data_IF_266450679073
#
_entry.id   IF_266450679073
#
_cell.length_a   1.000
_cell.length_b   1.000
_cell.length_c   1.000
_cell.angle_alpha   90.00
_cell.angle_beta   90.00
_cell.angle_gamma   90.00
#
_symmetry.space_group_name_H-M   'P 1'
#
loop_
_entity.id
_entity.type
_entity.pdbx_description
1 polymer ?
#
# COMPACT_ATOMS: atom_id res chain seq x y z
N UNK A 1 -24.48 4.67 17.10
CA UNK A 1 -23.49 5.98 17.45
C UNK A 1 -22.23 5.08 16.58
N UNK A 2 -22.00 5.62 15.84
CA UNK A 2 -20.52 4.80 14.91
C UNK A 2 -19.31 5.48 15.87
N UNK A 3 -18.80 4.85 16.63
CA UNK A 3 -17.05 5.75 17.16
C UNK A 3 -16.51 5.06 15.62
N UNK A 4 -16.14 6.68 14.90
CA UNK A 4 -15.21 6.52 13.87
C UNK A 4 -13.89 6.70 14.61
N UNK A 5 -13.23 5.34 15.06
CA UNK A 5 -11.49 5.69 15.31
C UNK A 5 -10.97 6.20 14.24
N UNK A 6 -10.87 7.74 14.79
CA UNK A 6 -9.96 8.48 13.95
C UNK A 6 -8.63 8.22 14.15
N UNK A 7 -8.23 7.50 12.99
CA UNK A 7 -6.43 7.29 12.92
C UNK A 7 -5.52 8.64 13.19
N UNK A 8 -5.32 8.72 14.41
CA UNK A 8 -4.70 10.31 14.87
C UNK A 8 -3.98 10.82 13.68
N UNK A 9 -3.99 12.24 13.35
CA UNK A 9 -2.95 12.83 12.52
C UNK A 9 -2.01 12.55 12.64
N UNK A 10 -0.45 12.05 12.68
CA UNK A 10 0.29 12.15 12.42
C UNK A 10 0.91 13.85 12.90
N UNK A 11 1.20 14.30 14.19
CA UNK A 11 1.87 15.86 13.94
C UNK A 11 3.33 15.77 12.79
N UNK A 12 3.51 17.20 12.55
CA UNK A 12 4.35 17.30 11.25
C UNK A 12 6.06 16.75 12.22
N UNK A 13 6.28 17.16 13.56
CA UNK A 13 7.22 16.76 14.21
C UNK A 13 7.46 15.12 13.86
N UNK A 14 6.14 14.25 14.00
CA UNK A 14 6.19 12.83 13.77
C UNK A 14 6.42 12.72 12.70
N UNK A 15 5.76 12.90 11.52
CA UNK A 15 6.17 12.80 10.16
C UNK A 15 7.40 13.03 9.49
N UNK A 16 8.29 14.11 10.56
CA UNK A 16 9.94 14.19 9.92
C UNK A 16 10.63 13.34 10.81
N UNK A 17 10.38 12.94 12.29
CA UNK A 17 11.04 12.20 12.69
C UNK A 17 11.00 10.46 12.04
N UNK A 18 9.60 10.44 11.73
CA UNK A 18 9.71 9.03 11.05
C UNK A 18 10.39 8.81 9.54
N UNK A 19 10.49 10.17 9.03
CA UNK A 19 10.87 10.53 7.64
C UNK A 19 12.54 10.06 7.79
N UNK A 20 13.44 10.91 8.62
CA UNK A 20 14.48 10.51 8.91
C UNK A 20 15.21 9.12 9.46
N UNK A 21 14.27 8.37 9.88
CA UNK A 21 14.37 6.81 10.43
C UNK A 21 14.17 6.06 9.44
N UNK A 22 13.18 6.33 8.30
CA UNK A 22 13.03 5.99 7.52
C UNK A 22 14.18 5.46 6.26
N UNK A 23 14.78 4.52 5.81
CA UNK A 23 15.66 3.94 5.06
C UNK A 23 15.54 4.35 3.93
N UNK A 24 14.36 4.52 3.01
CA UNK A 24 14.08 4.29 1.77
C UNK A 24 14.17 6.11 1.66
N UNK A 25 13.89 6.66 2.82
CA UNK A 25 13.46 8.31 2.48
C UNK A 25 15.04 8.70 2.39
N UNK A 26 15.83 8.07 3.58
CA UNK A 26 17.48 8.37 3.28
C UNK A 26 18.09 8.10 1.93
N UNK A 27 17.77 6.84 1.63
CA UNK A 27 18.33 6.30 0.12
C UNK A 27 18.03 7.33 -1.11
N UNK A 28 16.55 8.15 -0.88
CA UNK A 28 16.30 8.72 -1.74
C UNK A 28 17.03 10.03 -2.08
N UNK A 29 17.42 10.85 -0.76
CA UNK A 29 17.81 12.03 -0.37
C UNK A 29 19.54 11.75 -1.21
N UNK A 30 19.48 10.75 -0.45
CA UNK A 30 21.41 10.26 -1.35
C UNK A 30 21.14 10.22 -3.22
N UNK A 31 20.27 9.67 -3.53
CA UNK A 31 20.20 9.61 -4.96
C UNK A 31 20.13 11.10 -5.68
N UNK A 32 18.84 11.69 -4.91
CA UNK A 32 18.83 13.30 -5.46
C UNK A 32 19.72 13.68 -5.63
N UNK A 33 20.43 14.37 -4.75
CA UNK A 33 21.83 15.30 -4.37
C UNK A 33 22.78 14.39 -5.65
N UNK A 34 22.88 13.08 -5.40
CA UNK A 34 24.11 12.69 -6.58
C UNK A 34 23.69 12.87 -7.85
N UNK A 35 22.43 12.92 -8.11
CA UNK A 35 21.87 12.80 -9.72
C UNK A 35 21.33 14.23 -10.12
N UNK A 36 20.91 15.17 -9.16
CA UNK A 36 20.54 16.31 -9.12
C UNK A 36 19.09 16.27 -9.59
N UNK A 37 18.37 15.17 -9.56
CA UNK A 37 17.21 15.07 -10.51
C UNK A 37 16.03 14.73 -9.65
N UNK A 38 15.08 15.29 -9.21
CA UNK A 38 13.38 14.10 -8.35
C UNK A 38 12.98 14.49 -9.92
N UNK A 39 12.17 12.69 -9.74
CA UNK A 39 11.29 12.51 -10.40
C UNK A 39 10.56 11.19 -9.71
N UNK A 40 9.07 11.19 -9.86
CA UNK A 40 8.51 9.88 -9.47
C UNK A 40 9.01 8.66 -10.02
N UNK A 41 9.51 8.73 -10.88
CA UNK A 41 10.38 7.31 -12.03
C UNK A 41 11.40 7.08 -11.36
N UNK A 42 12.41 7.82 -11.11
CA UNK A 42 13.56 8.18 -10.65
C UNK A 42 13.53 7.51 -9.15
N UNK A 43 12.79 7.93 -8.20
CA UNK A 43 12.62 7.32 -7.04
C UNK A 43 11.88 6.22 -6.77
N UNK A 44 10.95 5.56 -8.04
CA UNK A 44 10.74 4.49 -8.10
C UNK A 44 11.59 3.53 -8.08
N UNK A 45 12.54 3.82 -9.43
CA UNK A 45 13.63 2.88 -9.56
C UNK A 45 15.08 2.74 -8.34
N UNK A 46 14.82 4.10 -8.75
CA UNK A 46 16.12 4.42 -7.53
C UNK A 46 15.97 3.18 -5.68
N UNK A 47 14.78 3.29 -4.93
CA UNK A 47 14.24 2.79 -3.89
C UNK A 47 13.14 1.36 -4.24
N UNK A 48 13.38 1.18 -5.47
CA UNK A 48 12.22 0.19 -5.64
C UNK A 48 11.02 -0.32 -5.30
N UNK A 49 10.11 1.23 -4.99
CA UNK A 49 8.91 1.70 -4.25
C UNK A 49 8.09 1.48 -5.40
N UNK A 50 6.39 1.40 -5.08
CA UNK A 50 5.19 1.76 -5.89
C UNK A 50 5.19 2.96 -5.69
N UNK A 51 4.32 3.62 -6.92
CA UNK A 51 4.31 5.41 -7.14
C UNK A 51 3.75 6.01 -6.28
N UNK A 52 2.78 5.44 -5.53
CA UNK A 52 2.23 5.77 -4.07
C UNK A 52 3.34 6.36 -3.09
N UNK A 53 3.89 5.61 -2.75
CA UNK A 53 4.80 5.76 -1.98
C UNK A 53 6.04 6.30 -2.57
N UNK A 54 6.66 6.19 -3.71
CA UNK A 54 7.66 7.31 -4.31
C UNK A 54 7.16 8.64 -3.87
N UNK A 55 5.92 9.23 -4.49
CA UNK A 55 5.06 10.48 -4.08
C UNK A 55 5.57 11.08 -2.63
N UNK A 56 4.86 9.82 -1.58
CA UNK A 56 5.25 10.10 -0.04
C UNK A 56 6.09 10.78 0.13
N UNK A 57 7.41 9.53 -0.16
CA UNK A 57 9.15 10.14 -0.08
C UNK A 57 9.71 11.50 -1.16
N UNK A 58 8.64 11.87 -1.86
CA UNK A 58 8.92 13.22 -2.06
C UNK A 58 8.79 13.96 -1.45
N UNK A 59 7.50 14.15 -0.94
CA UNK A 59 6.92 15.23 0.03
C UNK A 59 7.44 15.16 1.15
N UNK A 60 8.03 13.92 1.80
CA UNK A 60 8.88 13.80 2.85
C UNK A 60 10.19 14.81 2.80
N UNK A 61 10.94 14.56 1.55
CA UNK A 61 12.46 15.11 1.12
C UNK A 61 11.91 16.59 1.07
N UNK A 62 10.55 16.97 0.30
CA UNK A 62 10.12 18.40 0.72
C UNK A 62 10.15 19.36 1.81
N UNK A 63 9.68 18.21 2.70
CA UNK A 63 9.71 18.46 4.68
C UNK A 63 10.47 18.79 5.01
N UNK A 64 11.96 18.08 4.56
CA UNK A 64 13.02 18.09 4.96
C UNK A 64 14.00 19.16 4.41
N UNK A 65 13.65 20.25 3.45
CA UNK A 65 14.10 20.98 2.24
C UNK A 65 15.36 20.65 1.65
N UNK A 66 15.55 18.90 1.30
CA UNK A 66 16.20 18.68 0.49
C UNK A 66 15.79 18.81 -1.13
N UNK A 67 14.40 18.81 -1.54
CA UNK A 67 13.80 19.31 -2.47
C UNK A 67 12.88 20.41 -2.41
N UNK A 68 12.64 21.22 -3.54
CA UNK A 68 11.67 22.64 -3.37
C UNK A 68 10.24 21.85 -3.63
N UNK A 69 9.44 22.80 -3.42
CA UNK A 69 8.15 22.82 -3.25
C UNK A 69 7.67 22.32 -4.82
N UNK A 70 6.44 21.76 -4.71
CA UNK A 70 5.61 20.80 -5.99
C UNK A 70 4.92 22.57 -6.81
N UNK A 71 6.68 22.90 -7.56
CA UNK A 71 5.27 23.84 -8.52
C UNK A 71 5.25 23.30 -10.29
N UNK A 72 3.95 23.55 -10.58
CA UNK A 72 3.04 22.38 -11.27
C UNK A 72 3.70 22.46 -12.68
N UNK A 73 4.40 23.37 -12.76
CA UNK A 73 4.60 23.17 -14.52
C UNK A 73 6.68 23.03 -14.73
N UNK A 74 7.28 23.12 -13.67
CA UNK A 74 8.66 23.51 -13.86
C UNK A 74 9.72 22.13 -13.33
N UNK A 75 10.93 21.69 -13.30
CA UNK A 75 11.64 20.54 -12.69
C UNK A 75 11.62 20.83 -11.43
N UNK A 76 11.40 20.20 -10.26
CA UNK A 76 11.78 20.26 -9.10
C UNK A 76 13.22 20.42 -9.20
N UNK A 77 13.33 21.68 -8.16
CA UNK A 77 14.91 21.97 -7.57
C UNK A 77 15.55 20.83 -6.65
N UNK A 78 16.41 20.49 -6.55
CA UNK A 78 17.24 20.25 -5.44
C UNK A 78 17.76 21.48 -4.69
N UNK A 79 17.64 21.34 -3.70
CA UNK A 79 17.66 22.92 -2.91
C UNK A 79 19.32 22.46 -2.06
N UNK A 80 19.37 21.50 -1.83
CA UNK A 80 20.86 21.22 -1.02
C UNK A 80 21.92 20.32 -2.29
N UNK A 81 22.75 20.97 -1.67
CA UNK A 81 24.29 20.04 -2.72
C UNK A 81 24.61 19.02 -1.80
N UNK A 82 24.45 19.24 -0.39
CA UNK A 82 24.97 18.02 0.85
C UNK A 82 23.72 17.57 1.26
N UNK A 83 23.57 16.13 1.90
CA UNK A 83 22.60 16.14 2.52
C UNK A 83 22.29 16.51 3.76
N UNK A 84 21.21 17.12 4.35
CA UNK A 84 21.39 17.44 5.69
C UNK A 84 21.95 16.82 6.56
N UNK A 85 22.62 17.76 7.89
CA UNK A 85 23.20 16.78 8.75
C UNK A 85 22.50 15.80 9.70
N UNK A 86 21.19 15.70 9.42
CA UNK A 86 19.90 15.00 10.35
C UNK A 86 20.23 13.74 8.86
N UNK A 87 20.13 13.39 7.88
CA UNK A 87 20.38 12.51 7.03
C UNK A 87 21.97 12.07 6.51
N UNK A 88 22.27 12.99 6.54
CA UNK A 88 23.91 12.31 5.99
C UNK A 88 24.64 12.04 7.58
N UNK A 89 25.27 10.75 6.69
CA UNK A 89 26.12 9.76 7.66
C UNK A 89 27.11 10.17 7.33
N UNK A 90 27.64 10.67 6.56
CA UNK A 90 28.96 11.41 7.30
C UNK A 90 29.10 13.07 7.77
N UNK A 91 28.06 13.57 8.20
CA UNK A 91 28.22 14.88 9.03
C UNK A 91 27.76 14.14 10.80
N UNK A 92 27.32 13.15 10.57
CA UNK A 92 27.43 12.03 12.08
C UNK A 92 29.32 11.75 12.23
N UNK A 93 29.97 11.49 11.01
CA UNK A 93 31.10 10.77 10.93
C UNK A 93 31.97 11.81 11.50
N UNK A 94 32.06 13.12 10.98
CA UNK A 94 32.84 14.00 11.89
C UNK A 94 33.62 13.80 13.21
N UNK A 95 32.84 12.65 13.97
CA UNK A 95 33.80 12.05 15.05
C UNK A 95 34.29 10.47 15.26
N UNK A 96 33.98 9.96 14.24
CA UNK A 96 33.92 8.89 14.49
C UNK A 96 34.28 7.62 12.78
N UNK A 97 35.50 7.17 13.06
CA UNK A 97 35.83 6.23 11.94
C UNK A 97 35.13 5.22 11.77
N UNK A 98 34.23 5.00 10.78
CA UNK A 98 33.23 4.06 10.71
C UNK A 98 33.65 2.49 10.86
N UNK A 99 33.06 1.62 11.76
CA UNK A 99 33.71 0.34 12.13
C UNK A 99 32.95 -0.41 10.93
N UNK A 100 33.48 -2.38 11.17
CA UNK A 100 32.75 -2.81 9.73
C UNK A 100 31.19 -3.04 10.53
N UNK A 101 30.96 -2.88 11.66
CA UNK A 101 29.74 -3.03 12.38
C UNK A 101 28.72 -2.05 11.91
N UNK A 102 29.18 -0.79 10.98
CA UNK A 102 28.66 0.07 10.52
C UNK A 102 27.64 0.00 9.17
N UNK A 103 28.78 -0.94 8.10
CA UNK A 103 28.94 -1.14 7.31
C UNK A 103 27.39 -2.36 7.21
N UNK A 104 27.54 -2.94 8.21
CA UNK A 104 26.78 -4.65 8.30
C UNK A 104 25.33 -3.74 8.88
N UNK A 105 25.15 -2.69 9.56
CA UNK A 105 23.79 -2.11 9.49
C UNK A 105 23.32 -1.49 8.47
N UNK A 106 24.03 -1.01 8.19
CA UNK A 106 23.49 -0.44 6.34
C UNK A 106 23.04 -1.64 5.74
N UNK A 107 23.34 -2.57 5.57
CA UNK A 107 23.53 -3.41 4.70
C UNK A 107 21.88 -4.65 5.34
N UNK A 108 21.94 -4.61 6.65
CA UNK A 108 21.14 -5.49 6.83
C UNK A 108 19.61 -4.02 6.90
N UNK A 109 19.46 -3.09 6.78
CA UNK A 109 18.43 -2.77 6.68
C UNK A 109 17.94 -2.52 5.14
N UNK A 110 19.10 -2.55 4.36
CA UNK A 110 18.77 -3.00 2.60
C UNK A 110 18.29 -4.51 2.88
N UNK A 111 18.72 -5.29 3.70
CA UNK A 111 18.14 -6.81 3.25
C UNK A 111 16.69 -6.79 4.11
N UNK A 112 16.65 -6.01 5.41
CA UNK A 112 15.32 -5.93 5.82
C UNK A 112 14.10 -5.12 5.18
N UNK A 113 13.75 -4.65 3.95
CA UNK A 113 13.05 -4.30 3.40
C UNK A 113 13.36 -5.29 1.98
N UNK A 114 14.41 -6.13 2.14
CA UNK A 114 13.96 -7.35 0.46
C UNK A 114 13.17 -8.48 1.71
N UNK A 115 13.53 -8.35 2.84
CA UNK A 115 12.66 -9.41 3.93
C UNK A 115 11.19 -9.18 3.59
N UNK A 116 10.87 -8.00 3.76
CA UNK A 116 9.64 -7.54 4.82
C UNK A 116 8.68 -7.88 3.20
N UNK A 117 9.51 -7.25 1.85
CA UNK A 117 8.55 -7.46 0.83
C UNK A 117 8.68 -9.34 0.58
N UNK A 118 9.14 -10.00 1.06
CA UNK A 118 9.20 -11.75 0.84
C UNK A 118 8.23 -11.83 1.67
N UNK A 119 8.03 -11.60 2.79
CA UNK A 119 7.21 -11.89 3.36
C UNK A 119 5.86 -11.64 2.94
N UNK A 120 5.50 -10.51 3.03
CA UNK A 120 4.30 -9.94 1.83
C UNK A 120 3.90 -11.28 0.71
N UNK A 121 4.83 -11.48 0.25
CA UNK A 121 4.78 -12.37 -0.90
C UNK A 121 4.12 -13.65 -0.62
N UNK A 122 5.46 -14.30 0.15
CA UNK A 122 4.97 -15.58 0.82
C UNK A 122 3.17 -15.80 1.61
N UNK A 123 3.13 -14.84 2.39
CA UNK A 123 1.82 -14.70 2.52
C UNK A 123 0.78 -14.63 1.87
N UNK A 124 0.89 -14.15 0.56
CA UNK A 124 -0.32 -13.63 -0.75
C UNK A 124 -0.31 -15.01 -0.98
N UNK A 125 1.10 -15.70 -1.72
CA UNK A 125 1.00 -17.08 -2.17
C UNK A 125 0.66 -17.84 -1.58
N UNK A 126 0.66 -18.14 0.21
CA UNK A 126 -0.37 -19.33 0.98
C UNK A 126 -1.53 -18.84 0.62
N UNK A 127 -2.15 -17.69 0.79
CA UNK A 127 -3.61 -16.92 0.86
C UNK A 127 -4.29 -17.83 -0.41
N UNK A 128 -3.79 -17.65 -1.50
CA UNK A 128 -3.88 -18.44 -3.19
C UNK A 128 -3.88 -19.51 -3.29
N UNK A 129 -2.72 -19.97 -2.52
CA UNK A 129 -3.18 -21.56 -2.13
C UNK A 129 -4.33 -22.58 -1.53
N UNK A 130 -4.08 -21.51 -0.46
CA UNK A 130 -5.65 -21.83 0.37
C UNK A 130 -6.98 -21.64 -0.84
N UNK A 131 -6.84 -20.49 -0.98
CA UNK A 131 -7.96 -19.63 -1.83
C UNK A 131 -9.07 -20.97 -2.42
N UNK A 132 -7.52 -21.24 -3.86
CA UNK A 132 -7.93 -22.71 -4.85
C UNK A 132 -8.08 -23.82 -4.12
N UNK A 133 -7.96 -24.15 -3.07
CA UNK A 133 -8.44 -25.65 -1.89
C UNK A 133 -9.67 -24.92 -1.97
N UNK A 134 -10.24 -24.23 -1.06
CA UNK A 134 -11.33 -23.56 -0.96
C UNK A 134 -11.95 -23.95 -1.99
N UNK A 135 -11.91 -23.36 -3.07
CA UNK A 135 -12.69 -22.93 -4.22
C UNK A 135 -13.40 -24.63 -4.94
N UNK A 136 -11.81 -25.50 -4.64
CA UNK A 136 -12.26 -27.43 -4.66
C UNK A 136 -13.22 -27.48 -3.93
N UNK A 137 -12.92 -27.55 -2.75
CA UNK A 137 -13.87 -27.52 -1.43
C UNK A 137 -15.69 -27.57 -1.82
N UNK A 138 -15.30 -26.09 -2.29
CA UNK A 138 -17.41 -25.62 -3.19
C UNK A 138 -17.24 -26.16 -3.79
N UNK A 139 -16.57 -26.61 -5.01
CA UNK A 139 -16.82 -27.82 -6.01
C UNK A 139 -17.66 -28.81 -5.77
N UNK A 140 -16.49 -29.41 -5.02
CA UNK A 140 -17.54 -31.07 -4.32
C UNK A 140 -18.85 -30.93 -3.56
N UNK A 141 -18.90 -29.44 -2.70
CA UNK A 141 -20.18 -29.72 -2.41
C UNK A 141 -21.18 -29.45 -3.64
N UNK A 142 -21.20 -28.32 -4.24
CA UNK A 142 -21.93 -28.33 -5.32
C UNK A 142 -22.08 -29.61 -6.02
N UNK A 143 -21.14 -30.25 -6.18
CA UNK A 143 -21.61 -31.90 -7.49
C UNK A 143 -22.60 -32.78 -6.48
N UNK A 144 -22.13 -32.59 -4.51
CA UNK A 144 -22.64 -33.45 -4.16
C UNK A 144 -24.26 -32.83 -4.04
N UNK A 145 -24.71 -31.68 -3.85
CA UNK A 145 -26.15 -31.16 -3.95
C UNK A 145 -26.53 -31.50 -5.42
N UNK A 146 -25.99 -31.36 -6.77
CA UNK A 146 -26.34 -31.89 -7.48
C UNK A 146 -26.86 -33.17 -7.72
N UNK A 147 -26.21 -34.44 -7.25
CA UNK A 147 -25.50 -35.86 -6.82
C UNK A 147 -27.30 -35.87 -6.11
N UNK A 148 -27.67 -35.06 -5.36
CA UNK A 148 -28.77 -35.45 -4.46
C UNK A 148 -29.96 -34.59 -4.63
N UNK A 149 -29.60 -34.03 -6.14
CA UNK A 149 -30.80 -33.35 -6.97
C UNK A 149 -31.25 -32.09 -7.03
N UNK A 150 -30.44 -31.24 -6.07
CA UNK A 150 -30.88 -29.76 -5.64
C UNK A 150 -30.34 -29.01 -7.09
N UNK A 151 -30.88 -28.13 -7.24
CA UNK A 151 -30.52 -27.03 -8.54
C UNK A 151 -29.18 -26.56 -8.33
N UNK A 152 -28.39 -26.75 -8.27
CA UNK A 152 -27.08 -25.80 -8.36
C UNK A 152 -27.34 -24.91 -8.84
N UNK A 153 -27.55 -23.76 -9.82
CA UNK A 153 -28.46 -22.57 -10.14
C UNK A 153 -29.03 -21.97 -9.07
N UNK A 154 -29.92 -22.44 -8.55
CA UNK A 154 -30.49 -21.79 -7.75
C UNK A 154 -30.18 -21.71 -6.53
N UNK A 155 -29.01 -22.84 -6.10
CA UNK A 155 -28.28 -22.49 -4.54
C UNK A 155 -26.97 -21.56 -4.73
N UNK A 156 -26.60 -21.55 -6.14
CA UNK A 156 -25.72 -20.03 -6.11
C UNK A 156 -26.46 -18.69 -6.23
N UNK A 157 -27.98 -18.41 -6.68
CA UNK A 157 -28.52 -17.21 -6.16
C UNK A 157 -28.85 -17.37 -4.36
N UNK A 158 -29.64 -18.39 -4.38
CA UNK A 158 -29.94 -17.83 -2.87
C UNK A 158 -28.30 -17.79 -1.60
N UNK A 159 -27.39 -18.14 -2.52
CA UNK A 159 -26.10 -17.73 -1.21
C UNK A 159 -25.71 -16.27 -1.96
N UNK A 160 -25.81 -16.09 -2.95
CA UNK A 160 -25.90 -14.20 -3.23
C UNK A 160 -26.62 -13.57 -2.60
N UNK A 161 -27.74 -13.78 -2.65
CA UNK A 161 -28.59 -13.00 -1.82
C UNK A 161 -28.42 -13.33 -0.65
N UNK A 162 -28.03 -13.97 0.27
CA UNK A 162 -27.53 -14.59 1.53
C UNK A 162 -26.62 -13.47 2.19
N UNK A 163 -25.88 -13.77 0.88
CA UNK A 163 -24.20 -12.44 1.11
C UNK A 163 -24.54 -10.77 1.36
N UNK A 164 -25.93 -10.61 0.22
CA UNK A 164 -26.56 -9.03 0.29
C UNK A 164 -26.89 -8.31 1.75
N UNK A 165 -26.71 -7.33 1.91
CA UNK A 165 -27.41 -6.93 2.90
C UNK A 165 -28.75 -6.74 2.87
N UNK A 166 -29.77 -7.04 4.31
CA UNK A 166 -31.57 -6.79 3.72
C UNK A 166 -31.78 -5.86 3.34
N UNK A 167 -31.02 -4.44 3.51
CA UNK A 167 -31.68 -3.38 3.15
C UNK A 167 -31.69 -3.37 1.67
N UNK A 168 -30.33 -3.97 1.08
CA UNK A 168 -29.92 -3.78 -0.21
C UNK A 168 -31.06 -4.46 -0.75
N UNK A 169 -31.71 -5.58 -0.28
CA UNK A 169 -32.54 -6.25 -1.14
C UNK A 169 -33.74 -5.69 -0.98
N UNK A 170 -34.27 -5.42 -0.04
CA UNK A 170 -35.96 -4.94 0.04
C UNK A 170 -35.82 -3.41 -0.51
N UNK A 171 -34.57 -2.44 -1.09
CA UNK A 171 -34.57 -1.15 -1.70
C UNK A 171 -34.71 -1.90 -3.07
N UNK A 172 -33.81 -2.90 -3.64
CA UNK A 172 -33.69 -3.66 -4.91
C UNK A 172 -35.14 -4.49 -5.65
N UNK A 173 -36.07 -5.28 -4.49
CA UNK A 173 -37.63 -5.98 -4.26
C UNK A 173 -38.29 -4.59 -4.68
N UNK A 174 -38.29 -3.10 -3.98
CA UNK A 174 -39.43 -2.38 -3.94
C UNK A 174 -39.17 -1.63 -5.22
N UNK A 175 -37.88 -1.46 -5.73
CA UNK A 175 -37.86 -0.62 -7.10
C UNK A 175 -38.14 -1.91 -8.39
N UNK A 176 -37.90 -3.42 -7.84
CA UNK A 176 -38.61 -4.18 -9.10
C UNK A 176 -40.08 -4.56 -9.36
N UNK A 177 -40.79 -4.35 -7.55
CA UNK A 177 -42.01 -4.46 -7.84
C UNK A 177 -42.97 -3.06 -8.75
N UNK A 178 -42.04 -2.21 -8.39
CA UNK A 178 -42.55 -0.65 -9.60
C UNK A 178 -42.25 -0.81 -10.65
N UNK A 179 -41.52 -1.65 -11.20
CA UNK A 179 -41.27 -1.41 -12.57
C UNK A 179 -42.30 -3.11 -12.89
N UNK A 180 -42.22 -4.18 -12.17
CA UNK A 180 -43.55 -5.12 -12.56
C UNK A 180 -44.57 -4.30 -12.48
N UNK A 181 -45.15 -3.73 -12.18
CA UNK A 181 -46.43 -3.30 -11.60
C UNK A 181 -46.71 -1.85 -13.00
N UNK A 182 -45.70 -1.41 -13.58
CA UNK A 182 -45.57 -0.17 -14.44
C UNK A 182 -45.65 -0.96 -15.70
N UNK A 183 -45.29 -2.11 -15.81
CA UNK A 183 -44.82 -3.13 -16.91
C UNK A 183 -46.40 -4.24 -16.93
N UNK A 184 -47.26 -3.68 -16.57
CA UNK A 184 -48.85 -4.98 -15.70
C UNK A 184 -48.63 -6.11 -15.47
N UNK A 185 -47.20 -6.62 -14.85
CA UNK A 185 -46.49 -7.89 -14.46
C UNK A 185 -47.22 -8.23 -12.83
N UNK A 186 -48.65 -7.52 -12.66
CA UNK A 186 -48.52 -8.05 -11.19
C UNK A 186 -49.30 -9.18 -11.05
#
# INVERSE_FOLDING_TARGET
MNEQTAIPIPSEADVIAAAVVDPMIRSAAAYVIRTGKVSVKGIREACMVGPYRAGEIIASLEALGVVGPADRTEKRLVLLDALPPALDPKAAKARMKETPEDVAVRTNAENAAGEELRQFIERVEHLEAEKKDIAEQIKEVMAEAKGRGYDTKILRKVIALRKRDADDIAEGEAVLDMYKAALGMS
#
